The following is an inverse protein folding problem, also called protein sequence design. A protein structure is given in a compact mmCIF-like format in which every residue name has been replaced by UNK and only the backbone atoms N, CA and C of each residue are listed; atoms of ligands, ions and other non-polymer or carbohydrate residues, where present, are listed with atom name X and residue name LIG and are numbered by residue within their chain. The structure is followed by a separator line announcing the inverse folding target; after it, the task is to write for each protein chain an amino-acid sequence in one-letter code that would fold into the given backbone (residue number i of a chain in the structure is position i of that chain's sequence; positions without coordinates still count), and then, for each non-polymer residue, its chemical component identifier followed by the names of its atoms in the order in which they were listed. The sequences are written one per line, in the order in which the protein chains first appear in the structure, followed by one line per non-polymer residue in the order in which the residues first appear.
data_IF_199866384172
#
_entry.id   IF_199866384172
#
_cell.length_a   1.000
_cell.length_b   1.000
_cell.length_c   1.000
_cell.angle_alpha   90.00
_cell.angle_beta   90.00
_cell.angle_gamma   90.00
#
_symmetry.space_group_name_H-M   'P 1'
#
loop_
_entity.id
_entity.type
_entity.pdbx_description
1 polymer ?
#
# COMPACT_ATOMS: atom_id res chain seq x y z
N UNK A 1 -56.93 -76.93 -2.79
CA UNK A 1 -56.83 -75.52 -3.17
C UNK A 1 -55.41 -75.38 -2.46
N UNK A 2 -53.98 -75.08 -2.17
CA UNK A 2 -53.01 -75.08 -1.57
C UNK A 2 -52.54 -72.89 -1.73
N UNK A 3 -52.65 -71.96 -1.35
CA UNK A 3 -51.90 -71.09 -0.96
C UNK A 3 -50.31 -71.28 -1.01
N UNK A 4 -49.87 -70.81 -2.31
CA UNK A 4 -47.94 -70.67 -2.63
C UNK A 4 -47.74 -69.35 -1.81
N UNK A 5 -47.16 -69.66 -0.99
CA UNK A 5 -46.65 -68.10 -0.17
C UNK A 5 -45.43 -67.82 -1.14
N UNK A 6 -45.11 -66.44 -1.30
CA UNK A 6 -44.46 -65.63 -1.79
C UNK A 6 -43.13 -65.00 -0.54
N UNK A 7 -42.12 -65.53 -0.14
CA UNK A 7 -41.00 -64.98 0.22
C UNK A 7 -40.47 -63.26 -0.55
N UNK A 8 -40.23 -62.43 0.48
CA UNK A 8 -39.61 -61.17 -0.18
C UNK A 8 -38.31 -61.42 -0.58
N UNK A 9 -37.71 -61.40 -1.17
CA UNK A 9 -35.94 -60.68 -1.13
C UNK A 9 -35.65 -59.50 -0.65
N UNK A 10 -34.93 -59.55 -0.01
CA UNK A 10 -34.57 -58.40 0.80
C UNK A 10 -32.99 -57.97 0.42
N UNK A 11 -33.16 -57.51 -0.87
CA UNK A 11 -31.34 -56.96 -1.45
C UNK A 11 -30.74 -55.62 -0.36
N UNK A 12 -29.94 -56.69 0.30
CA UNK A 12 -29.08 -55.21 1.17
C UNK A 12 -28.02 -54.81 0.23
N UNK A 13 -28.44 -53.44 0.35
CA UNK A 13 -27.51 -52.24 -0.43
C UNK A 13 -26.20 -51.63 0.13
N UNK A 14 -25.11 -52.49 0.15
CA UNK A 14 -24.11 -51.83 0.81
C UNK A 14 -23.61 -50.36 0.20
N UNK A 15 -23.78 -49.64 0.84
CA UNK A 15 -23.13 -47.78 0.68
C UNK A 15 -21.66 -47.68 0.97
N UNK A 16 -20.78 -48.23 0.10
CA UNK A 16 -19.87 -47.88 0.26
C UNK A 16 -19.33 -45.92 0.59
N UNK A 17 -19.20 -45.77 1.62
CA UNK A 17 -18.93 -44.42 2.34
C UNK A 17 -16.95 -44.22 1.31
N UNK A 18 -17.25 -43.80 0.32
CA UNK A 18 -15.20 -43.73 0.11
C UNK A 18 -15.16 -41.80 0.50
N UNK A 19 -14.60 -42.16 1.79
CA UNK A 19 -13.74 -41.03 2.46
C UNK A 19 -12.71 -40.52 1.48
N UNK A 20 -12.90 -39.59 0.54
CA UNK A 20 -11.85 -39.02 0.04
C UNK A 20 -11.64 -37.98 1.10
N UNK A 21 -10.53 -38.80 1.29
CA UNK A 21 -9.17 -37.67 2.04
C UNK A 21 -8.78 -36.61 1.35
N UNK A 22 -9.55 -35.52 1.03
CA UNK A 22 -8.87 -34.45 0.22
C UNK A 22 -7.31 -33.80 1.37
N UNK A 23 -6.27 -34.35 1.42
CA UNK A 23 -5.32 -33.76 1.79
C UNK A 23 -5.72 -32.32 2.32
N UNK A 24 -5.99 -31.80 3.44
CA UNK A 24 -5.67 -30.54 3.70
C UNK A 24 -4.28 -29.65 2.94
N UNK A 25 -4.38 -29.03 2.24
CA UNK A 25 -3.56 -28.00 1.70
C UNK A 25 -2.94 -27.25 2.39
N UNK A 26 -1.94 -27.37 2.92
CA UNK A 26 -0.91 -26.51 4.35
C UNK A 26 -1.05 -25.19 3.56
N UNK A 27 -1.63 -24.02 3.92
CA UNK A 27 -1.38 -22.51 2.90
C UNK A 27 0.14 -22.39 3.76
N UNK A 28 0.98 -22.15 2.84
CA UNK A 28 2.48 -21.73 3.67
C UNK A 28 2.01 -20.66 4.47
N UNK A 29 2.82 -20.59 5.87
CA UNK A 29 2.94 -19.68 6.85
C UNK A 29 2.66 -17.85 5.90
N UNK A 30 2.32 -17.24 6.34
CA UNK A 30 2.22 -15.85 5.68
C UNK A 30 3.49 -15.40 6.06
N UNK A 31 4.50 -14.36 5.34
CA UNK A 31 5.70 -13.70 4.90
C UNK A 31 5.93 -12.73 6.36
N UNK A 32 7.18 -13.40 7.29
CA UNK A 32 7.51 -12.53 8.31
C UNK A 32 7.94 -11.20 7.89
N UNK A 33 7.47 -10.12 8.75
CA UNK A 33 7.83 -9.02 8.64
C UNK A 33 7.56 -8.06 9.47
N UNK A 34 8.47 -7.14 9.76
CA UNK A 34 8.66 -6.04 10.55
C UNK A 34 8.10 -4.74 10.27
N UNK A 35 6.98 -4.54 10.97
CA UNK A 35 6.12 -3.05 11.22
C UNK A 35 6.63 -2.07 12.26
N UNK A 36 7.01 -0.64 11.18
CA UNK A 36 7.67 0.24 11.94
C UNK A 36 6.25 1.31 11.93
N UNK A 37 6.30 1.88 13.23
CA UNK A 37 4.77 3.07 13.27
C UNK A 37 5.84 4.08 14.18
N UNK A 38 5.39 4.99 13.92
CA UNK A 38 5.79 6.41 14.72
C UNK A 38 4.45 7.06 14.75
N UNK A 39 4.51 8.42 15.37
CA UNK A 39 3.55 9.67 15.68
C UNK A 39 4.12 10.42 16.54
N UNK A 40 3.84 11.91 16.38
CA UNK A 40 4.20 12.88 16.71
C UNK A 40 4.89 13.65 15.74
N UNK A 41 5.58 14.76 16.04
CA UNK A 41 6.40 16.03 15.68
C UNK A 41 7.67 15.31 14.61
N UNK A 42 7.92 16.55 13.78
CA UNK A 42 8.54 15.78 12.42
C UNK A 42 9.97 15.43 13.23
N UNK A 43 10.17 15.38 14.13
CA UNK A 43 11.70 15.00 14.66
C UNK A 43 11.35 13.90 15.51
N UNK A 44 10.74 13.21 16.01
CA UNK A 44 10.11 11.99 16.39
C UNK A 44 10.22 11.05 15.16
N UNK A 45 8.71 11.14 14.07
CA UNK A 45 8.81 10.59 12.72
C UNK A 45 10.22 10.48 11.79
N UNK A 46 10.59 11.82 11.66
CA UNK A 46 12.20 11.52 11.25
C UNK A 46 13.45 10.27 11.66
N UNK A 47 13.22 10.52 13.15
CA UNK A 47 14.31 9.45 13.52
C UNK A 47 13.73 8.08 13.00
N UNK A 48 12.36 7.82 13.06
CA UNK A 48 11.59 6.29 13.15
C UNK A 48 11.88 6.53 11.60
N UNK A 49 11.37 7.32 10.43
CA UNK A 49 11.69 7.28 9.24
C UNK A 49 13.63 6.97 8.66
N UNK A 50 14.42 7.07 9.68
CA UNK A 50 15.85 6.70 9.21
C UNK A 50 15.93 5.56 9.97
N UNK A 51 15.06 4.67 10.87
CA UNK A 51 15.23 3.38 11.46
C UNK A 51 14.61 2.60 10.11
N UNK A 52 13.21 3.18 9.78
CA UNK A 52 12.97 2.28 8.60
C UNK A 52 13.82 2.15 7.42
N UNK A 53 14.32 3.31 6.75
CA UNK A 53 15.46 3.16 5.77
C UNK A 53 16.85 2.52 6.12
N UNK A 54 17.03 2.18 7.19
CA UNK A 54 18.09 1.54 7.63
C UNK A 54 17.71 0.11 7.98
N UNK A 55 16.40 -0.26 7.75
CA UNK A 55 15.64 -1.72 7.77
C UNK A 55 15.31 -2.12 6.46
N UNK A 56 14.98 -1.18 5.65
CA UNK A 56 15.28 -1.60 3.87
C UNK A 56 16.97 -1.79 3.42
N UNK A 57 17.50 -1.20 4.09
CA UNK A 57 18.86 -1.63 3.67
C UNK A 57 19.78 -0.48 2.13
N UNK A 58 20.74 -0.83 1.91
CA UNK A 58 20.87 -0.03 0.97
C UNK A 58 21.05 1.93 0.88
N UNK A 59 21.73 2.21 -0.14
CA UNK A 59 21.85 3.31 -0.69
C UNK A 59 20.33 3.94 -1.35
N UNK A 60 20.22 5.09 -1.15
CA UNK A 60 19.27 5.90 -2.14
C UNK A 60 19.74 6.02 -3.49
N UNK A 61 19.08 5.18 -3.89
CA UNK A 61 18.61 5.29 -6.04
C UNK A 61 18.75 6.51 -6.15
N UNK A 62 19.47 7.71 -7.17
CA UNK A 62 18.89 8.41 -7.54
C UNK A 62 17.52 8.50 -8.64
N UNK A 63 17.02 9.24 -8.41
CA UNK A 63 16.05 9.16 -9.47
C UNK A 63 16.72 9.13 -11.16
N UNK A 64 16.07 8.81 -12.21
CA UNK A 64 16.53 8.57 -13.37
C UNK A 64 17.71 7.66 -13.97
N UNK A 65 18.01 6.66 -12.67
CA UNK A 65 18.93 5.46 -13.26
C UNK A 65 18.55 4.81 -13.39
N UNK A 66 18.57 3.54 -14.37
CA UNK A 66 18.59 2.15 -14.51
C UNK A 66 18.08 1.59 -13.23
N UNK A 67 17.25 0.44 -13.49
CA UNK A 67 16.92 -0.53 -12.08
C UNK A 67 18.16 -0.94 -11.47
N UNK A 68 18.52 -0.94 -10.55
CA UNK A 68 18.94 -1.69 -9.40
C UNK A 68 19.07 -2.66 -8.76
N UNK A 69 20.36 -3.61 -8.40
CA UNK A 69 20.27 -4.62 -7.51
C UNK A 69 19.91 -4.26 -6.36
N UNK A 70 20.00 -3.32 -5.41
CA UNK A 70 19.98 -3.21 -4.52
C UNK A 70 19.55 -1.45 -4.23
N UNK A 71 19.45 -1.56 -3.04
CA UNK A 71 18.97 -0.26 -2.92
C UNK A 71 17.55 0.01 -2.25
N UNK A 72 17.42 1.38 -2.48
CA UNK A 72 15.88 2.07 -2.01
C UNK A 72 15.61 3.06 -3.28
N UNK A 73 14.17 3.43 -2.65
CA UNK A 73 13.71 4.68 -3.88
C UNK A 73 12.73 5.56 -2.67
N UNK A 74 12.66 6.97 -2.88
CA UNK A 74 12.20 7.39 -2.13
C UNK A 74 11.73 9.24 -2.99
N UNK A 75 10.20 9.56 -2.52
CA UNK A 75 9.27 10.29 -2.78
C UNK A 75 8.98 11.54 -2.00
N UNK A 76 9.54 12.52 -2.54
CA UNK A 76 8.65 13.23 -1.46
C UNK A 76 7.94 14.66 -1.55
N UNK A 77 7.68 14.82 -3.15
CA UNK A 77 6.75 15.15 -3.96
C UNK A 77 7.19 16.69 -4.27
N UNK A 78 8.23 16.58 -3.36
CA UNK A 78 9.22 18.59 -4.03
C UNK A 78 9.28 19.09 -5.30
N UNK A 79 9.96 17.62 -6.08
CA UNK A 79 10.66 17.65 -7.19
C UNK A 79 9.57 17.76 -8.25
N UNK A 80 8.23 17.74 -7.86
CA UNK A 80 7.09 17.61 -9.06
C UNK A 80 7.09 18.88 -9.44
N UNK A 81 7.41 18.94 -11.24
CA UNK A 81 7.36 20.71 -11.42
C UNK A 81 6.17 21.22 -11.11
N UNK A 82 5.94 22.94 -11.42
CA UNK A 82 5.01 23.61 -11.00
C UNK A 82 3.29 23.55 -11.67
N UNK A 83 3.59 22.87 -13.01
CA UNK A 83 2.17 23.24 -13.80
C UNK A 83 2.00 21.58 -13.59
N UNK A 84 2.06 20.64 -12.80
CA UNK A 84 1.63 19.33 -12.32
C UNK A 84 1.47 19.67 -10.59
N UNK A 85 1.59 20.97 -10.30
CA UNK A 85 1.07 20.82 -8.50
C UNK A 85 0.24 22.20 -8.60
N UNK A 86 -0.96 21.83 -7.50
CA UNK A 86 -2.39 22.36 -7.48
C UNK A 86 -3.22 21.94 -8.25
N UNK A 87 -3.35 21.19 -9.09
CA UNK A 87 -3.94 20.13 -10.16
C UNK A 87 -4.69 18.64 -9.96
N UNK A 88 -6.29 18.41 -9.72
CA UNK A 88 -6.56 17.07 -9.46
C UNK A 88 -5.74 16.06 -10.54
N UNK A 89 -5.44 16.53 -11.77
CA UNK A 89 -5.01 15.63 -12.52
C UNK A 89 -3.40 14.94 -13.00
N UNK A 90 -2.43 14.97 -11.66
CA UNK A 90 -1.32 14.90 -11.69
C UNK A 90 -1.35 13.50 -12.26
N UNK A 91 -0.08 12.92 -13.42
CA UNK A 91 -0.29 12.04 -13.84
C UNK A 91 0.66 10.90 -13.11
N UNK A 92 -0.48 9.47 -13.18
CA UNK A 92 -0.74 8.50 -12.07
C UNK A 92 0.83 7.75 -12.62
N UNK A 93 1.56 8.13 -13.71
CA UNK A 93 2.93 7.16 -14.33
C UNK A 93 4.03 7.83 -14.61
N UNK A 94 4.16 9.29 -13.59
CA UNK A 94 4.96 10.17 -13.30
C UNK A 94 6.17 9.42 -12.23
N UNK A 95 6.28 9.20 -11.24
CA UNK A 95 7.46 8.52 -11.29
C UNK A 95 7.97 7.14 -11.82
N UNK A 96 7.52 7.11 -12.61
CA UNK A 96 8.42 5.29 -13.07
C UNK A 96 8.34 5.73 -14.95
N UNK A 97 8.25 6.92 -14.83
CA UNK A 97 8.16 7.79 -16.91
C UNK A 97 9.31 8.71 -16.77
N UNK A 98 8.75 10.01 -15.86
CA UNK A 98 9.58 11.38 -16.18
C UNK A 98 10.29 11.16 -14.52
N UNK A 99 9.92 10.60 -13.79
CA UNK A 99 11.33 10.65 -12.51
C UNK A 99 11.35 8.68 -12.25
N UNK A 100 12.23 8.37 -12.79
CA UNK A 100 12.39 7.05 -13.41
C UNK A 100 12.40 6.33 -11.40
N UNK A 101 11.45 6.24 -10.52
CA UNK A 101 11.67 5.41 -9.44
C UNK A 101 10.76 4.17 -9.18
N UNK A 102 9.70 3.64 -10.72
CA UNK A 102 9.24 2.22 -10.31
C UNK A 102 8.04 2.31 -9.56
N UNK A 103 7.28 4.01 -9.28
CA UNK A 103 6.00 3.84 -8.65
C UNK A 103 5.08 4.28 -9.81
N UNK A 104 3.97 3.48 -9.65
CA UNK A 104 2.88 4.01 -10.15
C UNK A 104 1.39 3.79 -9.73
N UNK A 105 0.94 4.84 -9.46
CA UNK A 105 -0.21 5.14 -8.50
C UNK A 105 -1.91 5.06 -9.46
N UNK A 106 -3.04 4.18 -8.77
CA UNK A 106 -4.23 4.14 -9.11
C UNK A 106 -4.81 5.32 -8.06
N UNK A 107 -6.22 5.17 -8.21
CA UNK A 107 -6.98 5.53 -7.70
C UNK A 107 -8.87 5.00 -7.75
N UNK A 108 -9.48 4.43 -7.39
CA UNK A 108 -11.11 4.55 -6.92
C UNK A 108 -11.74 5.97 -7.28
N UNK A 109 -10.89 7.25 -6.64
CA UNK A 109 -11.26 8.34 -7.01
C UNK A 109 -11.09 8.78 -8.42
N UNK A 110 -11.60 10.33 -8.64
CA UNK A 110 -11.32 10.73 -10.51
C UNK A 110 -9.82 11.43 -10.87
N UNK A 111 -9.31 11.43 -9.92
CA UNK A 111 -7.94 12.05 -9.73
C UNK A 111 -6.44 11.88 -9.18
N UNK A 112 -5.47 12.09 -9.30
CA UNK A 112 -4.92 12.61 -7.99
C UNK A 112 -4.03 13.84 -8.13
N UNK A 113 -3.81 14.40 -6.88
CA UNK A 113 -3.51 16.02 -6.26
C UNK A 113 -1.76 15.93 -5.78
N UNK A 114 -0.90 16.90 -6.28
CA UNK A 114 0.38 17.12 -5.26
C UNK A 114 -0.08 18.57 -5.41
N UNK A 115 0.02 18.79 -3.85
CA UNK A 115 -0.71 20.15 -3.60
C UNK A 115 0.43 20.97 -2.67
N UNK A 116 0.75 21.84 -3.25
CA UNK A 116 1.96 23.31 -2.57
C UNK A 116 1.43 24.29 -1.80
N UNK A 117 -0.24 24.53 -1.25
CA UNK A 117 -0.88 25.32 -0.40
C UNK A 117 -1.58 24.56 0.87
N UNK A 118 -0.86 23.46 1.13
CA UNK A 118 -1.88 22.65 2.09
C UNK A 118 -3.03 22.71 2.20
N UNK A 119 -3.53 22.29 0.70
CA UNK A 119 -5.09 22.43 -0.10
C UNK A 119 -6.04 23.38 0.11
N UNK A 120 -5.27 24.61 0.68
CA UNK A 120 -6.09 25.86 0.91
C UNK A 120 -6.76 26.40 -0.19
N UNK A 121 -6.03 26.04 -1.45
CA UNK A 121 -6.79 26.51 -2.85
C UNK A 121 -7.86 25.17 -3.44
N UNK A 122 -7.98 24.30 -2.43
CA UNK A 122 -9.03 23.38 -2.64
C UNK A 122 -10.01 24.00 -1.61
N UNK A 123 -10.06 24.00 -0.67
CA UNK A 123 -11.04 24.25 0.87
C UNK A 123 -10.64 25.29 1.82
N UNK A 124 -10.15 26.73 1.88
CA UNK A 124 -9.83 27.56 2.78
C UNK A 124 -9.69 27.30 4.08
N UNK A 125 -10.70 26.34 4.32
CA UNK A 125 -10.77 26.02 5.61
C UNK A 125 -9.86 24.81 6.19
N UNK A 126 -8.94 24.51 5.56
CA UNK A 126 -7.83 23.68 5.61
C UNK A 126 -6.49 24.11 5.69
N UNK A 127 -6.66 25.39 5.48
CA UNK A 127 -4.95 25.87 5.21
C UNK A 127 -3.90 25.80 6.58
N UNK A 128 -4.99 25.40 7.76
CA UNK A 128 -3.61 24.93 9.08
C UNK A 128 -3.59 23.68 9.32
N UNK A 129 -4.58 22.49 8.70
CA UNK A 129 -5.03 21.81 8.91
C UNK A 129 -3.72 20.47 8.87
N UNK A 130 -2.81 20.63 7.42
CA UNK A 130 -2.16 19.86 7.19
C UNK A 130 -0.60 20.49 7.04
N UNK A 131 0.21 19.61 7.38
CA UNK A 131 1.65 20.67 7.22
C UNK A 131 2.81 19.59 6.46
N UNK A 132 3.12 20.01 5.42
CA UNK A 132 4.29 18.96 4.73
C UNK A 132 5.67 18.63 5.75
N UNK A 133 5.89 17.22 6.02
CA UNK A 133 7.07 16.54 6.66
C UNK A 133 8.24 17.14 6.01
N UNK A 134 8.53 16.93 4.57
CA UNK A 134 9.25 17.23 3.65
C UNK A 134 9.01 18.74 3.01
N UNK A 135 9.86 19.90 2.67
CA UNK A 135 9.38 21.11 2.85
C UNK A 135 8.45 21.13 1.52
N UNK A 136 7.25 21.40 1.79
CA UNK A 136 6.49 22.28 0.96
C UNK A 136 4.99 21.44 -0.05
N UNK A 137 5.38 20.51 -0.21
CA UNK A 137 4.37 19.29 -1.00
C UNK A 137 3.79 18.44 -0.38
N UNK A 138 2.03 18.43 -0.67
CA UNK A 138 1.40 17.06 0.26
C UNK A 138 0.57 16.41 -0.93
N UNK A 139 0.55 14.81 -1.54
CA UNK A 139 -0.15 13.88 -1.98
C UNK A 139 -1.51 13.66 -1.49
N UNK A 140 -2.78 13.61 -2.63
CA UNK A 140 -3.88 13.28 -1.97
C UNK A 140 -4.40 11.77 -3.35
N UNK A 141 -5.30 11.26 -2.74
CA UNK A 141 -6.35 11.09 -4.09
C UNK A 141 -7.07 12.14 -4.13
N UNK A 142 -7.94 12.44 -5.59
CA UNK A 142 -8.89 13.38 -5.72
C UNK A 142 -10.64 12.53 -5.49
N UNK A 143 -11.77 13.17 -4.91
CA UNK A 143 -12.79 12.09 -4.88
C UNK A 143 -12.52 10.86 -3.95
N UNK A 144 -11.62 10.30 -3.47
CA UNK A 144 -10.96 8.85 -2.71
C UNK A 144 -10.40 9.29 -1.60
N UNK A 145 -10.16 8.51 -0.83
CA UNK A 145 -9.23 8.57 0.33
C UNK A 145 -8.57 7.50 0.32
N UNK A 146 -8.37 6.54 -0.76
CA UNK A 146 -7.67 5.41 -1.39
C UNK A 146 -6.42 5.67 -2.51
N UNK A 147 -5.31 5.34 -2.42
CA UNK A 147 -4.43 5.44 -3.36
C UNK A 147 -3.59 3.54 -3.50
N UNK A 148 -3.50 2.99 -4.18
CA UNK A 148 -2.73 2.41 -4.70
C UNK A 148 -1.33 2.40 -5.15
N UNK A 149 -0.48 2.04 -5.16
CA UNK A 149 1.05 2.10 -5.61
C UNK A 149 1.48 0.43 -6.01
N UNK A 150 1.31 0.34 -7.52
CA UNK A 150 1.93 -0.59 -8.23
C UNK A 150 3.81 -0.43 -8.74
N UNK A 151 4.36 -1.10 -7.92
CA UNK A 151 5.72 -1.17 -8.18
C UNK A 151 6.27 -2.31 -10.19
N UNK A 152 7.12 -1.05 -10.44
CA UNK A 152 8.06 -1.57 -11.85
C UNK A 152 9.06 -1.18 -11.54
N UNK A 153 9.89 -2.25 -12.37
CA UNK A 153 11.30 -2.08 -12.30
C UNK A 153 11.68 -0.55 -13.18
N UNK A 154 12.41 0.06 -12.58
CA UNK A 154 12.43 1.88 -12.80
C UNK A 154 12.44 2.37 -13.84
N UNK A 155 11.89 2.67 -14.55
CA UNK A 155 11.64 3.89 -15.71
C UNK A 155 11.34 2.08 -16.48
N UNK A 156 10.28 1.24 -16.54
CA UNK A 156 10.10 0.08 -17.29
C UNK A 156 8.49 -0.06 -17.37
N UNK A 157 7.82 -0.71 -17.84
CA UNK A 157 6.52 -1.36 -18.23
C UNK A 157 6.38 -3.01 -17.37
N UNK A 158 7.71 -3.51 -16.81
CA UNK A 158 7.63 -4.48 -16.03
C UNK A 158 7.84 -4.46 -14.56
N UNK A 159 6.38 -5.37 -13.95
CA UNK A 159 6.65 -5.29 -12.89
C UNK A 159 7.69 -5.66 -11.80
N UNK A 160 7.68 -5.20 -10.82
CA UNK A 160 8.86 -5.00 -9.93
C UNK A 160 7.93 -5.70 -8.18
N UNK A 161 9.04 -6.02 -7.70
CA UNK A 161 8.89 -6.38 -6.42
C UNK A 161 9.40 -5.55 -5.52
N UNK A 162 8.93 -5.01 -4.29
CA UNK A 162 9.62 -4.26 -2.86
C UNK A 162 10.44 -5.02 -1.75
N UNK A 163 10.93 -4.72 -1.10
CA UNK A 163 11.19 -5.47 0.11
C UNK A 163 10.27 -5.13 1.42
N UNK A 164 9.87 -3.60 1.14
CA UNK A 164 9.19 -3.12 2.07
C UNK A 164 8.50 -1.37 1.34
N UNK A 165 7.65 -1.20 1.98
CA UNK A 165 6.93 0.20 1.96
C UNK A 165 6.98 1.23 2.96
N UNK A 166 7.17 2.35 3.06
CA UNK A 166 6.53 3.55 3.87
C UNK A 166 6.08 4.46 3.68
N UNK A 167 5.18 5.12 4.78
CA UNK A 167 4.36 6.94 4.04
C UNK A 167 4.18 7.35 5.64
N UNK A 168 4.47 8.73 5.13
CA UNK A 168 4.50 9.83 6.41
C UNK A 168 3.23 9.92 6.04
N UNK A 169 2.26 10.23 7.20
CA UNK A 169 0.82 10.95 6.78
C UNK A 169 0.99 12.21 7.50
N UNK A 170 0.35 13.16 7.36
CA UNK A 170 -0.47 14.80 7.86
C UNK A 170 -1.39 14.55 9.01
N UNK A 171 -1.62 14.90 9.68
CA UNK A 171 -2.86 15.03 10.02
C UNK A 171 -3.96 13.64 10.44
N UNK A 172 -3.51 12.64 11.23
CA UNK A 172 -4.59 11.31 11.37
C UNK A 172 -4.78 11.16 12.57
N UNK A 173 -6.09 11.68 13.12
CA UNK A 173 -7.06 12.02 14.04
C UNK A 173 -7.48 10.85 14.74
N UNK A 174 -7.88 9.71 13.72
CA UNK A 174 -8.63 8.75 13.92
C UNK A 174 -7.61 7.33 13.88
N UNK A 175 -7.75 6.84 15.07
CA UNK A 175 -7.37 5.43 14.90
C UNK A 175 -7.90 4.40 14.34
N UNK A 176 -6.89 3.86 13.45
CA UNK A 176 -7.08 2.84 12.50
C UNK A 176 -7.96 3.05 11.09
N UNK A 177 -8.40 4.40 10.80
CA UNK A 177 -9.26 4.95 9.91
C UNK A 177 -7.82 4.77 8.71
N UNK A 178 -7.13 5.40 9.04
CA UNK A 178 -5.67 5.02 7.83
C UNK A 178 -4.80 3.94 8.15
N UNK A 179 -4.33 3.46 7.38
CA UNK A 179 -3.73 2.33 7.06
C UNK A 179 -3.04 1.71 5.60
N UNK A 180 -1.81 0.93 5.40
CA UNK A 180 -1.20 0.33 4.77
C UNK A 180 -1.21 -1.30 4.38
N UNK A 181 -1.72 -1.46 3.49
CA UNK A 181 -2.22 -2.88 2.67
C UNK A 181 -1.14 -3.68 2.03
N UNK A 182 -0.26 -4.45 1.99
CA UNK A 182 1.05 -4.60 1.12
C UNK A 182 0.16 -6.59 0.88
N UNK A 183 0.70 -6.32 -0.85
CA UNK A 183 -0.34 -7.23 -1.51
C UNK A 183 1.42 -7.71 -2.50
N UNK A 184 1.18 -9.29 -2.48
CA UNK A 184 2.06 -10.13 -3.16
C UNK A 184 1.94 -9.90 -4.50
N UNK A 185 2.38 -10.17 -5.99
CA UNK A 185 2.45 -10.45 -7.21
C UNK A 185 0.85 -11.26 -7.32
N UNK A 186 0.46 -11.98 -6.84
CA UNK A 186 -0.87 -13.26 -6.96
C UNK A 186 -1.78 -12.51 -6.58
N UNK A 187 -2.14 -10.80 -6.02
CA UNK A 187 -2.88 -10.56 -4.85
C UNK A 187 -2.95 -10.75 -3.78
N UNK A 188 -2.37 -11.27 -3.33
CA UNK A 188 -2.34 -12.21 -1.34
C UNK A 188 -2.30 -10.84 -0.80
N UNK A 189 -2.92 -10.59 0.26
CA UNK A 189 -2.66 -10.07 1.30
C UNK A 189 -1.38 -10.33 1.93
N UNK A 190 -0.50 -9.93 2.25
CA UNK A 190 0.60 -10.10 3.16
C UNK A 190 0.72 -9.49 4.20
N UNK A 191 0.29 -8.46 4.74
CA UNK A 191 0.02 -7.35 5.89
C UNK A 191 -0.99 -5.96 5.53
N UNK A 192 -1.55 -5.71 7.34
CA UNK A 192 -2.61 -4.96 6.86
C UNK A 192 -1.87 -3.93 8.44
N UNK A 193 -1.77 -2.83 8.52
CA UNK A 193 -1.24 -1.86 9.23
C UNK A 193 -1.81 -0.71 9.66
N UNK A 194 -2.71 -0.77 10.42
CA UNK A 194 -3.39 0.61 10.48
C UNK A 194 -1.88 1.60 11.41
N UNK A 195 -2.21 3.08 11.07
CA UNK A 195 -1.74 4.51 11.76
C UNK A 195 -2.51 4.39 13.23
N UNK A 196 -1.11 4.60 14.21
CA UNK A 196 -1.31 5.28 15.25
C UNK A 196 -2.21 6.92 14.63
N UNK A 197 -3.10 7.38 15.59
CA UNK A 197 -3.46 8.63 15.57
C UNK A 197 -2.20 9.50 16.31
N UNK A 198 -2.98 10.50 15.56
CA UNK A 198 -1.66 11.98 16.10
C UNK A 198 -3.01 13.23 16.43
N UNK A 199 -3.06 13.01 17.44
CA UNK A 199 -4.55 14.22 17.67
C UNK A 199 -4.04 15.70 17.38
N UNK A 200 -4.88 16.31 16.56
CA UNK A 200 -4.75 17.90 16.63
C UNK A 200 -3.74 18.67 15.48
N UNK A 201 -5.02 19.08 14.69
CA UNK A 201 -4.11 19.88 12.86
C UNK A 201 -2.34 19.60 13.25
N UNK A 202 -1.88 19.41 11.96
CA UNK A 202 -0.01 19.32 11.39
C UNK A 202 0.78 18.17 12.21
N UNK A 203 -0.15 17.18 12.99
CA UNK A 203 0.50 16.11 13.66
C UNK A 203 0.92 15.31 12.68
N UNK A 204 2.07 14.56 12.80
CA UNK A 204 2.41 13.32 11.75
C UNK A 204 2.17 11.64 12.37
N UNK A 205 2.32 11.38 11.17
CA UNK A 205 2.43 9.75 11.76
C UNK A 205 3.17 9.37 10.45
N UNK A 206 3.99 7.66 10.69
CA UNK A 206 4.71 6.82 10.06
C UNK A 206 4.18 6.07 9.79
N UNK A 207 3.80 4.76 9.31
CA UNK A 207 3.57 3.34 8.57
C UNK A 207 4.75 2.99 7.81
N UNK A 208 5.23 1.57 8.16
CA UNK A 208 5.70 1.00 6.79
C UNK A 208 5.97 -0.20 7.68
N UNK A 209 6.29 -1.36 6.70
CA UNK A 209 6.64 -2.67 7.11
C UNK A 209 8.03 -3.24 6.06
N UNK A 210 8.75 -3.82 6.45
CA UNK A 210 10.01 -4.60 6.02
C UNK A 210 9.69 -5.93 5.64
N UNK A 211 10.18 -6.71 4.92
CA UNK A 211 9.90 -7.84 4.63
C UNK A 211 11.36 -8.19 4.62
N UNK A 212 11.64 -9.88 4.88
CA UNK A 212 12.73 -10.25 4.66
C UNK A 212 13.39 -10.21 3.31
N UNK A 213 12.52 -10.35 1.95
CA UNK A 213 12.97 -10.23 1.04
C UNK A 213 11.73 -9.35 0.15
N UNK A 214 12.13 -9.01 -1.26
CA UNK A 214 11.23 -8.77 -2.38
C UNK A 214 9.96 -8.89 -2.52
N UNK A 215 8.96 -8.76 -2.28
CA UNK A 215 7.92 -9.60 -2.16
C UNK A 215 6.74 -8.56 -2.57
N UNK A 216 6.78 -7.72 -2.46
CA UNK A 216 5.32 -6.64 -2.34
C UNK A 216 5.74 -6.08 -3.94
N UNK A 217 4.28 -6.56 -4.32
CA UNK A 217 4.30 -6.18 -5.70
C UNK A 217 2.94 -4.49 -5.81
N UNK A 218 2.68 -4.36 -4.80
CA UNK A 218 1.66 -3.24 -4.68
C UNK A 218 1.29 -3.08 -2.91
N UNK A 219 0.79 -2.21 -2.89
CA UNK A 219 0.39 -1.56 -1.44
C UNK A 219 -1.13 -0.75 -1.78
N UNK A 220 -1.86 -0.90 -1.03
CA UNK A 220 -3.35 -0.13 -1.07
C UNK A 220 -2.78 0.46 0.21
N UNK A 221 -3.06 1.68 0.20
CA UNK A 221 -3.33 3.18 1.60
C UNK A 221 -4.46 3.14 1.48
N UNK A 222 -5.42 3.80 2.27
CA UNK A 222 -6.24 4.20 2.93
C UNK A 222 -5.51 5.15 3.79
N UNK A 223 -6.25 6.50 3.69
CA UNK A 223 -5.98 8.34 4.31
C UNK A 223 -7.09 8.17 4.78
N UNK A 224 -7.26 8.20 6.47
CA UNK A 224 -8.46 8.40 7.19
C UNK A 224 -9.29 7.81 6.65
N UNK A 225 -10.91 8.76 7.06
CA UNK A 225 -12.19 7.97 6.70
C UNK A 225 -12.79 8.91 5.50
N UNK A 226 -12.59 10.03 5.04
CA UNK A 226 -12.64 10.57 4.06
C UNK A 226 -12.24 11.23 3.13
N UNK A 227 -12.36 11.87 2.09
CA UNK A 227 -11.65 12.44 0.70
C UNK A 227 -12.02 13.97 1.00
N UNK A 228 -10.68 14.25 0.46
CA UNK A 228 -10.21 15.43 0.30
C UNK A 228 -11.52 16.41 -0.33
N UNK A 229 -12.88 17.38 -0.01
CA UNK A 229 -13.42 18.11 -1.06
C UNK A 229 -13.66 19.65 -0.56
N UNK A 230 -14.19 20.70 -1.41
CA UNK A 230 -14.49 21.69 -1.11
C UNK A 230 -15.05 22.29 0.03
N UNK A 231 -15.76 21.77 0.51
CA UNK A 231 -16.85 21.93 1.91
C UNK A 231 -16.63 20.66 3.06
N UNK A 232 -15.42 19.86 3.09
CA UNK A 232 -15.41 18.67 4.32
C UNK A 232 -14.84 19.97 5.37
N UNK A 233 -15.27 19.36 6.78
CA UNK A 233 -14.70 20.28 8.01
C UNK A 233 -13.91 18.65 8.85
N UNK A 234 -12.54 19.00 9.15
CA UNK A 234 -11.64 18.22 9.69
C UNK A 234 -12.21 17.75 10.88
N UNK A 235 -11.99 16.78 11.70
CA UNK A 235 -12.35 16.23 12.87
C UNK A 235 -11.76 17.24 13.87
N UNK A 236 -10.01 17.62 13.58
CA UNK A 236 -9.59 18.14 14.44
C UNK A 236 -10.06 19.85 14.32
N UNK A 237 -11.17 20.69 13.67
CA UNK A 237 -11.44 21.68 12.92
C UNK A 237 -12.85 21.65 13.60
N UNK A 238 -13.39 20.92 14.52
CA UNK A 238 -14.63 20.48 15.03
C UNK A 238 -16.24 19.72 13.72
N UNK A 239 -14.99 19.10 13.13
CA UNK A 239 -15.75 18.41 11.99
C UNK A 239 -16.24 16.87 12.19
N UNK A 240 -16.61 15.99 11.77
CA UNK A 240 -16.42 14.16 12.04
C UNK A 240 -16.11 13.61 10.97
N UNK A 241 -15.36 13.82 9.82
CA UNK A 241 -14.17 13.16 9.17
C UNK A 241 -12.99 13.36 9.62
N UNK A 242 -11.96 12.35 9.72
CA UNK A 242 -10.66 12.29 9.18
C UNK A 242 -9.86 12.57 7.59
N UNK A 243 -9.74 13.80 7.81
CA UNK A 243 -9.07 14.25 6.16
C UNK A 243 -7.44 13.86 6.53
N UNK A 244 -7.02 13.05 5.67
CA UNK A 244 -5.76 12.65 6.04
C UNK A 244 -4.62 12.88 5.08
N UNK A 245 -3.60 13.52 4.42
CA UNK A 245 -2.64 13.98 3.27
C UNK A 245 -1.56 13.66 3.62
N UNK A 246 -0.95 12.42 2.25
CA UNK A 246 0.47 11.71 2.35
C UNK A 246 1.45 13.05 2.03
N UNK A 247 2.62 12.49 2.67
CA UNK A 247 3.83 12.83 2.49
C UNK A 247 5.29 11.90 1.57
N UNK A 248 6.31 11.69 2.50
CA UNK A 248 6.88 11.01 1.72
C UNK A 248 6.78 9.38 1.68
N UNK A 249 7.23 9.16 1.01
CA UNK A 249 6.81 7.89 0.45
C UNK A 249 8.66 6.80 0.21
N UNK A 250 8.64 5.75 1.40
CA UNK A 250 10.14 4.84 1.29
C UNK A 250 9.65 3.94 0.83
N UNK A 251 10.35 3.14 -0.05
CA UNK A 251 10.13 1.56 -0.58
C UNK A 251 11.71 1.56 -0.77
N UNK A 252 11.56 -0.01 -1.13
CA UNK A 252 13.09 -0.94 -1.68
C UNK A 252 13.03 -0.37 -2.89
N UNK A 253 14.36 -1.01 -3.63
CA UNK A 253 14.69 -0.80 -5.28
C UNK A 253 13.84 -1.91 -5.89
N UNK A 254 12.86 -1.60 -6.48
CA UNK A 254 11.83 -2.72 -7.35
C UNK A 254 12.63 -3.37 -7.87
N UNK A 255 12.65 -4.70 -7.86
CA UNK A 255 13.34 -5.99 -8.46
C UNK A 255 12.35 -6.91 -8.79
N UNK A 256 13.26 -7.27 -9.75
CA UNK A 256 12.58 -8.50 -10.59
C UNK A 256 11.66 -9.69 -9.89
N UNK A 257 10.72 -9.96 -10.42
CA UNK A 257 9.75 -11.23 -10.06
C UNK A 257 10.47 -12.87 -10.34
N UNK A 258 10.63 -13.29 -9.29
CA UNK A 258 11.80 -14.36 -9.30
C UNK A 258 11.36 -15.53 -10.47
N UNK A 259 12.38 -15.99 -11.45
CA UNK A 259 12.35 -16.57 -12.54
C UNK A 259 11.27 -18.66 -12.17
N UNK A 260 10.27 -17.58 -12.45
CA UNK A 260 9.46 -19.78 -12.03
C UNK A 260 10.49 -20.56 -13.07
N UNK A 261 11.59 -21.59 -13.06
CA UNK A 261 12.61 -22.09 -13.29
C UNK A 261 11.42 -23.17 -13.75
N UNK A 262 10.88 -23.82 -14.69
CA UNK A 262 10.08 -24.84 -15.34
C UNK A 262 11.02 -26.18 -14.50
N UNK A 263 10.01 -26.33 -13.90
CA UNK A 263 10.96 -28.00 -12.98
C UNK A 263 10.05 -29.19 -13.65
N UNK A 264 10.28 -28.56 -15.26
CA UNK A 264 10.06 -30.08 -16.10
C UNK A 264 11.09 -30.62 -16.88
N UNK A 265 11.88 -30.70 -16.77
CA UNK A 265 13.33 -32.06 -16.97
C UNK A 265 14.19 -32.35 -15.98
N UNK A 266 13.50 -33.77 -16.03
CA UNK A 266 14.09 -34.87 -15.74
C UNK A 266 12.77 -35.99 -15.06
N UNK A 267 12.47 -36.20 -16.37
CA UNK A 267 11.80 -37.88 -16.50
C UNK A 267 12.52 -38.77 -18.00
N UNK A 268 13.33 -38.76 -18.14
CA UNK A 268 14.05 -39.99 -19.24
C UNK A 268 14.36 -40.81 -18.13
#
# INVERSE_FOLDING_TARGET
MKPTLYAPFLSLVLAACNNLYSPATTQPPPPSFTAIRARGDSATVADTLNKFRAALGGSLNAPNTAPADSGRREINWDGVPVALTNIDTFPATFFNVNSKRGAVFSTPGTGLRVDSTAFASVNAGLADQFKAFSPKKLFVAVGSNRVEVDFKLAGTTTSGLVKGFGVVFSDVDKAAATRVEYFDANGVELASIASPAQLGAQGFTFVGAVFESAIVARVLITSGDAALSATITDVSAGGTDDVVAMDDFVYGEPQPLPHTSNYSARRQ
#
